data_IF_581011946552
#
_entry.id   IF_581011946552
#
_cell.length_a   1.000
_cell.length_b   1.000
_cell.length_c   1.000
_cell.angle_alpha   90.00
_cell.angle_beta   90.00
_cell.angle_gamma   90.00
#
_symmetry.space_group_name_H-M   'P 1'
#
loop_
_entity.id
_entity.type
_entity.pdbx_description
1 polymer ?
#
# COMPACT_ATOMS: atom_id res chain seq x y z
N UNK A 1 -0.56 0.45 20.84
CA UNK A 1 -0.05 1.72 20.73
C UNK A 1 -0.82 3.04 20.83
N UNK A 2 -1.43 3.09 19.84
CA UNK A 2 -2.19 4.52 20.19
C UNK A 2 -3.02 4.36 21.32
N UNK A 3 -3.59 3.31 22.01
CA UNK A 3 -4.62 2.99 22.99
C UNK A 3 -3.61 2.86 23.33
N UNK A 4 -2.25 2.87 24.07
CA UNK A 4 -1.11 2.69 25.29
C UNK A 4 -0.76 3.60 25.45
N UNK A 5 -1.12 5.07 24.61
CA UNK A 5 -0.12 6.42 25.08
C UNK A 5 0.72 6.36 24.37
N UNK A 6 1.28 5.48 23.79
CA UNK A 6 2.92 5.66 23.46
C UNK A 6 3.16 6.50 21.95
N UNK A 7 1.81 6.68 21.38
CA UNK A 7 2.00 7.14 19.99
C UNK A 7 1.20 7.90 19.56
N UNK A 8 1.11 9.72 19.74
CA UNK A 8 -0.07 9.91 19.30
C UNK A 8 -0.81 9.73 18.19
N UNK A 9 -1.71 9.58 17.45
CA UNK A 9 -3.15 8.82 16.78
C UNK A 9 -2.57 9.90 15.05
N UNK A 10 -2.11 11.41 15.51
CA UNK A 10 -1.76 12.23 14.13
C UNK A 10 -0.14 11.98 13.87
N UNK A 11 0.80 11.60 14.98
CA UNK A 11 2.21 10.91 14.14
C UNK A 11 2.32 9.74 13.34
N UNK A 12 1.09 8.65 13.24
CA UNK A 12 1.21 7.31 12.88
C UNK A 12 0.61 7.84 11.45
N UNK A 13 -0.24 8.48 11.31
CA UNK A 13 -0.94 9.19 9.85
C UNK A 13 0.09 9.51 9.26
N UNK A 14 0.63 10.55 9.97
CA UNK A 14 1.94 11.30 9.29
C UNK A 14 2.99 10.48 9.02
N UNK A 15 3.14 9.26 9.75
CA UNK A 15 4.53 8.18 8.75
C UNK A 15 3.60 7.74 7.84
N UNK A 16 3.07 7.03 8.20
CA UNK A 16 2.19 6.57 6.86
C UNK A 16 1.84 7.73 5.71
N UNK A 17 1.23 8.78 5.50
CA UNK A 17 1.05 9.26 4.60
C UNK A 17 2.50 9.62 3.50
N UNK A 18 3.91 9.90 4.65
CA UNK A 18 5.04 10.08 4.30
C UNK A 18 6.07 9.26 3.77
N UNK A 19 5.07 7.90 4.17
CA UNK A 19 5.47 6.41 3.46
C UNK A 19 7.03 5.94 4.16
N UNK A 20 6.75 6.23 5.31
CA UNK A 20 8.01 5.98 6.33
C UNK A 20 7.96 4.51 7.25
N UNK A 21 6.24 3.98 6.96
CA UNK A 21 6.21 2.64 7.33
C UNK A 21 6.33 1.82 6.65
N UNK A 22 7.24 0.76 6.82
CA UNK A 22 7.42 -0.29 5.88
C UNK A 22 6.15 -1.61 5.81
N UNK A 23 6.22 -1.34 4.71
CA UNK A 23 4.82 -2.55 4.08
C UNK A 23 3.33 -2.09 3.72
N UNK A 24 3.32 -0.20 4.35
CA UNK A 24 1.85 0.54 4.33
C UNK A 24 2.28 1.37 3.09
N UNK A 25 1.33 1.33 1.81
CA UNK A 25 1.31 2.76 1.23
C UNK A 25 -0.04 3.68 1.31
N UNK A 26 -0.10 4.63 1.85
CA UNK A 26 -0.99 5.76 1.56
C UNK A 26 -1.44 6.05 0.14
N UNK A 27 -2.75 5.74 0.10
CA UNK A 27 -3.21 6.05 -1.40
C UNK A 27 -4.39 7.42 -0.54
N UNK A 28 -3.90 8.77 -1.85
CA UNK A 28 -4.54 9.75 -0.99
C UNK A 28 -6.26 9.35 -2.20
N UNK A 29 -6.69 10.07 -1.43
CA UNK A 29 -8.45 10.44 -2.00
C UNK A 29 -8.47 10.91 -3.51
N UNK A 30 -9.37 10.50 -4.48
CA UNK A 30 -9.69 11.03 -5.15
C UNK A 30 -11.45 11.02 -5.56
N UNK A 31 -11.66 11.72 -6.83
CA UNK A 31 -13.61 11.73 -6.83
C UNK A 31 -14.37 10.49 -6.65
N UNK A 32 -13.61 9.22 -7.01
CA UNK A 32 -14.26 7.51 -6.91
C UNK A 32 -14.16 7.08 -5.66
N UNK A 33 -12.79 7.40 -4.96
CA UNK A 33 -12.31 6.54 -3.79
C UNK A 33 -11.99 7.47 -2.76
N UNK A 34 -12.31 6.83 -1.52
CA UNK A 34 -11.65 7.53 -0.19
C UNK A 34 -10.49 7.56 -0.11
N UNK A 35 -9.99 8.57 0.90
CA UNK A 35 -8.23 8.19 1.47
C UNK A 35 -7.82 6.70 1.70
N UNK A 36 -6.77 5.82 1.84
CA UNK A 36 -7.39 4.50 1.94
C UNK A 36 -5.27 4.30 2.11
N UNK A 37 -5.29 3.08 3.16
CA UNK A 37 -3.79 2.73 3.53
C UNK A 37 -4.02 0.75 2.42
N UNK A 38 -3.10 0.89 1.78
CA UNK A 38 -3.17 0.03 1.07
C UNK A 38 -1.50 -1.20 2.15
N UNK A 39 -2.32 -2.49 2.81
CA UNK A 39 -0.91 -3.20 3.34
C UNK A 39 -0.33 -3.70 1.90
N UNK A 40 0.76 -3.83 1.82
CA UNK A 40 1.78 -4.75 1.02
C UNK A 40 2.14 -5.69 1.50
N UNK A 41 2.00 -6.56 2.59
CA UNK A 41 2.51 -7.59 3.51
C UNK A 41 1.60 -8.76 3.03
N UNK A 42 0.25 -7.91 2.90
CA UNK A 42 -0.95 -9.17 2.52
C UNK A 42 -1.40 -9.29 1.46
N UNK A 43 -0.56 -10.34 0.65
CA UNK A 43 -0.82 -10.47 -0.74
C UNK A 43 -1.67 -12.06 -1.20
N UNK A 44 -3.14 -11.45 -1.99
CA UNK A 44 -3.57 -12.48 -2.41
C UNK A 44 -3.73 -12.77 -3.79
N UNK A 45 -3.58 -13.68 -4.23
CA UNK A 45 -3.32 -14.66 -5.39
C UNK A 45 -4.68 -14.49 -6.18
N UNK A 46 -4.69 -14.41 -7.37
CA UNK A 46 -6.18 -14.70 -8.37
C UNK A 46 -5.80 -15.17 -9.24
N UNK A 47 -6.67 -16.19 -10.15
CA UNK A 47 -6.80 -16.35 -11.12
C UNK A 47 -6.64 -15.41 -12.72
N UNK A 48 -5.58 -15.80 -13.28
CA UNK A 48 -5.97 -14.55 -14.41
C UNK A 48 -7.42 -14.80 -15.13
N UNK A 49 -7.92 -15.42 -15.40
CA UNK A 49 -9.02 -15.95 -15.81
C UNK A 49 -10.07 -15.25 -15.23
N UNK A 50 -10.25 -15.10 -13.98
CA UNK A 50 -11.25 -14.42 -13.13
C UNK A 50 -11.05 -12.68 -13.28
N UNK A 51 -9.56 -12.81 -13.47
CA UNK A 51 -9.05 -11.02 -13.28
C UNK A 51 -9.69 -10.72 -14.77
N UNK A 52 -9.26 -11.08 -15.98
CA UNK A 52 -9.70 -11.05 -17.18
C UNK A 52 -11.48 -10.53 -17.36
N UNK A 53 -12.38 -11.74 -16.40
CA UNK A 53 -13.84 -11.68 -16.08
C UNK A 53 -14.48 -10.59 -15.56
N UNK A 54 -13.76 -10.03 -14.49
CA UNK A 54 -13.64 -8.55 -13.35
C UNK A 54 -13.84 -7.52 -14.67
N UNK A 55 -12.69 -7.77 -15.33
CA UNK A 55 -12.26 -6.47 -16.12
C UNK A 55 -13.26 -6.42 -16.90
N UNK A 56 -13.59 -7.22 -17.90
CA UNK A 56 -15.41 -7.45 -19.09
C UNK A 56 -16.19 -6.96 -18.24
N UNK A 57 -16.17 -7.18 -16.76
CA UNK A 57 -17.74 -7.06 -16.56
C UNK A 57 -17.71 -5.26 -15.99
N UNK A 58 -16.52 -4.67 -16.15
CA UNK A 58 -16.81 -3.21 -15.81
C UNK A 58 -16.52 -3.61 -14.34
N UNK A 59 -15.90 -4.51 -13.68
CA UNK A 59 -15.34 -4.30 -12.20
C UNK A 59 -13.77 -3.95 -11.99
N UNK A 60 -13.55 -2.77 -12.96
CA UNK A 60 -12.33 -2.52 -12.54
C UNK A 60 -11.92 -1.82 -11.49
N UNK A 61 -10.75 -2.26 -10.74
CA UNK A 61 -11.08 -2.24 -9.49
C UNK A 61 -9.98 -1.19 -8.84
N UNK A 62 -8.95 -0.17 -10.14
CA UNK A 62 -8.73 0.98 -10.04
C UNK A 62 -7.71 1.51 -10.67
N UNK A 63 -7.34 2.41 -11.54
CA UNK A 63 -6.07 2.93 -12.57
C UNK A 63 -5.66 3.70 -11.24
N UNK A 64 -4.32 4.06 -11.07
CA UNK A 64 -3.17 4.87 -10.64
C UNK A 64 -2.76 5.64 -11.48
N UNK A 65 -3.14 7.47 -11.56
CA UNK A 65 -1.98 8.16 -12.55
C UNK A 65 -1.12 8.67 -12.29
N UNK A 66 -0.49 9.03 -12.48
CA UNK A 66 1.52 9.41 -12.59
C UNK A 66 1.15 10.41 -11.68
N UNK A 67 1.80 10.64 -10.76
CA UNK A 67 3.43 10.12 -10.91
C UNK A 67 2.81 8.46 -8.92
N UNK A 68 1.61 8.49 -8.82
CA UNK A 68 0.99 7.94 -7.90
C UNK A 68 1.82 6.03 -8.44
N UNK A 69 1.20 5.90 -9.83
CA UNK A 69 2.10 5.00 -10.81
C UNK A 69 3.71 4.40 -10.14
N UNK A 70 4.41 5.51 -10.99
CA UNK A 70 5.71 5.50 -10.33
C UNK A 70 5.87 5.20 -8.67
N UNK A 71 5.41 5.79 -7.99
CA UNK A 71 5.11 5.56 -6.43
C UNK A 71 4.97 4.46 -5.79
N UNK A 72 4.18 3.73 -6.30
CA UNK A 72 3.64 2.65 -5.82
C UNK A 72 4.82 1.51 -6.57
N UNK A 73 5.16 1.84 -7.79
CA UNK A 73 6.12 0.52 -8.58
C UNK A 73 7.17 0.76 -7.43
N UNK A 74 7.86 1.76 -7.32
CA UNK A 74 8.72 1.65 -6.19
C UNK A 74 8.90 0.76 -5.02
N UNK A 75 7.70 1.55 -4.31
CA UNK A 75 7.44 1.07 -2.99
C UNK A 75 7.39 -0.59 -3.27
N UNK A 76 6.61 -1.02 -3.98
CA UNK A 76 6.47 -2.46 -4.45
C UNK A 76 7.74 -3.04 -5.01
N UNK A 77 8.31 -2.23 -5.28
CA UNK A 77 9.95 -3.23 -5.48
C UNK A 77 10.62 -3.44 -4.41
N UNK A 78 11.04 -2.39 -3.92
CA UNK A 78 11.05 -2.74 -2.43
C UNK A 78 10.46 -3.41 -1.23
N UNK A 79 9.19 -3.40 -1.06
CA UNK A 79 8.38 -4.72 -0.32
C UNK A 79 8.97 -5.68 -1.03
N UNK A 80 9.05 -5.93 -1.97
CA UNK A 80 8.61 -7.50 -2.64
C UNK A 80 10.69 -7.71 -3.09
N UNK A 81 11.40 -7.06 -3.65
CA UNK A 81 12.53 -6.73 -4.31
C UNK A 81 13.21 -7.43 -2.85
N UNK A 82 12.89 -7.58 -1.91
CA UNK A 82 13.64 -7.84 -0.51
C UNK A 82 13.72 -9.67 -0.33
N UNK A 83 13.61 -10.59 -0.99
CA UNK A 83 13.83 -11.68 -1.22
C UNK A 83 15.01 -12.22 0.11
N UNK A 84 14.71 -12.88 0.97
CA UNK A 84 15.43 -12.76 2.16
C UNK A 84 16.69 -12.25 2.51
N UNK A 85 16.18 -10.73 2.64
CA UNK A 85 16.73 -9.69 3.10
C UNK A 85 15.66 -9.29 4.75
N UNK A 86 16.64 -9.16 6.09
CA UNK A 86 15.53 -8.94 7.20
C UNK A 86 14.93 -7.14 6.48
N UNK A 87 13.82 -7.17 7.39
CA UNK A 87 13.03 -5.87 7.11
C UNK A 87 13.66 -4.39 7.34
N UNK A 88 13.71 -3.49 6.15
CA UNK A 88 13.95 -2.43 6.70
C UNK A 88 13.65 -1.99 7.71
N UNK A 89 14.71 -1.20 8.48
CA UNK A 89 14.18 -0.20 9.49
C UNK A 89 13.67 -1.16 10.87
N UNK A 90 13.77 -2.55 11.12
CA UNK A 90 14.10 -3.62 12.15
C UNK A 90 15.69 -2.78 12.72
N UNK A 91 15.60 -1.89 13.45
CA UNK A 91 16.47 -1.84 14.38
C UNK A 91 16.17 -2.15 15.78
N UNK A 92 17.15 -2.57 16.40
CA UNK A 92 17.19 -3.10 17.56
C UNK A 92 16.90 -2.48 19.30
#
# INVERSE_FOLDING_TARGET
LVDAGLLKPKSIVDNVRNHRVYGWYFLPADNEFPESIVDLRDIHTLPRQMLAELVHSGKRVVSLDSPYREHLAQHFTVTYGRIGLPEPYDTE
#
